data_IF_805813794642
#
_entry.id   IF_805813794642
#
_cell.length_a   1.000
_cell.length_b   1.000
_cell.length_c   1.000
_cell.angle_alpha   90.00
_cell.angle_beta   90.00
_cell.angle_gamma   90.00
#
_symmetry.space_group_name_H-M   'P 1'
#
loop_
_entity.id
_entity.type
_entity.pdbx_description
1 polymer ?
#
# COMPACT_ATOMS: atom_id res chain seq x y z
N UNK A 1 -39.67 21.75 8.56
CA UNK A 1 -39.79 19.88 8.27
C UNK A 1 -39.16 19.62 7.18
N UNK A 2 -39.12 20.06 6.16
CA UNK A 2 -38.04 19.75 4.80
C UNK A 2 -36.90 20.08 4.91
N UNK A 3 -36.26 21.40 5.46
CA UNK A 3 -34.87 21.47 5.91
C UNK A 3 -34.19 21.16 6.78
N UNK A 4 -34.94 20.65 8.22
CA UNK A 4 -34.55 19.41 8.72
C UNK A 4 -34.30 18.14 8.27
N UNK A 5 -35.29 17.43 7.74
CA UNK A 5 -35.41 15.95 6.95
C UNK A 5 -34.20 16.12 6.05
N UNK A 6 -33.24 17.35 5.41
CA UNK A 6 -32.48 17.62 4.75
C UNK A 6 -31.15 17.52 5.24
N UNK A 7 -31.04 18.40 6.40
CA UNK A 7 -30.07 18.29 7.58
C UNK A 7 -29.47 16.91 8.32
N UNK A 8 -30.52 16.02 7.98
CA UNK A 8 -30.65 14.83 9.12
C UNK A 8 -30.11 14.00 8.00
N UNK A 9 -30.23 14.07 6.54
CA UNK A 9 -30.08 13.47 5.52
C UNK A 9 -28.96 13.45 5.17
N UNK A 10 -28.09 14.84 5.35
CA UNK A 10 -26.68 15.36 4.67
C UNK A 10 -25.57 14.87 6.13
N UNK A 11 -26.18 14.32 7.52
CA UNK A 11 -25.40 14.36 8.43
C UNK A 11 -25.46 12.76 8.12
N UNK A 12 -26.20 12.21 7.96
CA UNK A 12 -26.09 11.13 7.70
C UNK A 12 -25.01 10.70 6.60
N UNK A 13 -25.21 11.33 5.15
CA UNK A 13 -24.33 11.08 4.62
C UNK A 13 -22.80 10.63 4.68
N UNK A 14 -22.65 12.50 5.11
CA UNK A 14 -21.54 12.56 5.90
C UNK A 14 -20.68 11.35 6.83
N UNK A 15 -21.50 10.81 7.68
CA UNK A 15 -20.80 9.93 8.67
C UNK A 15 -20.58 8.65 7.78
N UNK A 16 -21.65 8.44 6.78
CA UNK A 16 -21.23 7.19 5.96
C UNK A 16 -19.80 6.91 5.14
N UNK A 17 -19.59 8.31 4.26
CA UNK A 17 -18.76 8.87 3.73
C UNK A 17 -17.35 8.28 4.47
N UNK A 18 -17.37 9.46 5.81
CA UNK A 18 -16.33 8.94 6.56
C UNK A 18 -15.87 7.67 6.91
N UNK A 19 -16.80 7.04 7.75
CA UNK A 19 -16.96 5.42 8.02
C UNK A 19 -16.22 4.85 6.67
N UNK A 20 -16.57 4.61 5.19
CA UNK A 20 -15.23 4.19 4.50
C UNK A 20 -14.25 4.71 4.48
N UNK A 21 -13.97 6.25 4.48
CA UNK A 21 -12.73 6.83 4.58
C UNK A 21 -11.54 6.06 5.43
N UNK A 22 -12.47 6.31 7.12
CA UNK A 22 -11.61 5.25 7.75
C UNK A 22 -11.23 3.92 7.81
N UNK A 23 -12.00 3.55 7.00
CA UNK A 23 -11.24 2.36 6.60
C UNK A 23 -9.84 2.04 6.11
N UNK A 24 -9.59 2.98 4.98
CA UNK A 24 -8.34 3.63 4.86
C UNK A 24 -7.08 4.73 4.85
N UNK A 25 -7.68 5.06 5.75
CA UNK A 25 -7.28 6.43 6.18
C UNK A 25 -5.72 6.53 6.64
N UNK A 26 -5.40 5.18 7.41
CA UNK A 26 -3.79 4.74 7.78
C UNK A 26 -3.38 4.13 6.66
N UNK A 27 -3.64 3.79 5.21
CA UNK A 27 -2.84 3.38 4.37
C UNK A 27 -3.06 4.29 3.21
N UNK A 28 -3.13 5.48 3.55
CA UNK A 28 -3.07 6.71 2.80
C UNK A 28 -1.79 7.19 2.35
N UNK A 29 -0.83 7.35 3.39
CA UNK A 29 0.79 7.34 3.24
C UNK A 29 1.36 6.11 2.88
N UNK A 30 1.05 4.96 3.19
CA UNK A 30 1.83 4.02 3.08
C UNK A 30 1.03 3.04 1.77
N UNK A 31 0.40 3.08 1.20
CA UNK A 31 -0.25 2.76 0.08
C UNK A 31 -0.85 3.74 -1.23
N UNK A 32 -1.81 4.26 -0.75
CA UNK A 32 -2.53 4.82 -2.03
C UNK A 32 -1.46 6.26 -2.62
N UNK A 33 -1.00 7.05 -1.61
CA UNK A 33 0.19 7.76 -2.56
C UNK A 33 1.40 7.02 -2.56
N UNK A 34 1.67 6.38 -2.31
CA UNK A 34 2.74 5.94 -2.89
C UNK A 34 3.01 5.08 -4.53
N UNK A 35 1.24 4.21 -4.33
CA UNK A 35 1.25 3.55 -5.67
C UNK A 35 0.79 4.18 -7.06
N UNK A 36 0.50 5.72 -6.40
CA UNK A 36 -0.04 5.94 -7.57
C UNK A 36 0.77 7.30 -8.14
N UNK A 37 1.88 7.29 -7.06
CA UNK A 37 3.56 7.80 -7.70
C UNK A 37 4.17 6.73 -8.99
N UNK A 38 3.65 5.49 -8.24
CA UNK A 38 4.33 4.73 -8.84
C UNK A 38 3.52 4.56 -10.46
N UNK A 39 2.19 4.74 -10.27
CA UNK A 39 1.77 4.36 -11.82
C UNK A 39 1.54 5.28 -12.71
N UNK A 40 2.18 6.72 -12.12
CA UNK A 40 2.03 7.76 -13.20
C UNK A 40 3.55 7.38 -13.69
N UNK A 41 4.58 7.47 -12.67
CA UNK A 41 6.09 7.31 -13.11
C UNK A 41 6.13 6.29 -13.94
N UNK A 42 5.32 4.63 -14.00
CA UNK A 42 5.85 3.72 -14.91
C UNK A 42 4.90 3.65 -15.72
N UNK A 43 3.93 4.13 -15.96
CA UNK A 43 3.18 4.48 -16.92
C UNK A 43 3.94 5.01 -18.87
N UNK A 44 3.58 4.12 -19.81
CA UNK A 44 4.35 4.07 -20.92
C UNK A 44 4.14 5.74 -21.34
N UNK A 45 2.95 6.39 -20.89
CA UNK A 45 2.51 7.55 -21.39
C UNK A 45 1.95 8.34 -20.25
N UNK A 46 3.12 10.00 -19.86
CA UNK A 46 2.51 10.23 -18.97
C UNK A 46 1.21 11.60 -19.44
N UNK A 47 0.16 11.17 -18.46
CA UNK A 47 -0.69 12.18 -18.96
C UNK A 47 -1.38 12.61 -16.90
N UNK A 48 -0.41 13.54 -16.66
CA UNK A 48 -1.04 13.86 -15.11
C UNK A 48 -2.41 14.12 -15.06
N UNK A 49 -3.14 14.44 -16.10
CA UNK A 49 -4.66 14.64 -16.06
C UNK A 49 -5.36 13.52 -15.54
N UNK A 50 -4.88 12.03 -15.80
CA UNK A 50 -5.22 10.48 -15.25
C UNK A 50 -4.91 10.12 -13.50
N UNK A 51 -4.17 10.95 -13.35
CA UNK A 51 -3.73 10.59 -11.84
C UNK A 51 -5.02 9.96 -10.79
N UNK A 52 -6.70 11.00 -11.27
CA UNK A 52 -7.18 10.78 -10.42
C UNK A 52 -8.29 9.44 -10.99
N UNK A 53 -7.75 8.88 -11.82
CA UNK A 53 -8.31 7.71 -12.37
C UNK A 53 -7.47 6.47 -11.88
N UNK A 54 -6.50 6.75 -12.21
CA UNK A 54 -5.30 5.57 -10.57
C UNK A 54 -5.25 5.73 -9.93
N UNK A 55 -5.60 6.90 -8.83
CA UNK A 55 -5.86 7.11 -7.85
C UNK A 55 -7.20 6.14 -7.00
N UNK A 56 -8.31 6.77 -8.15
CA UNK A 56 -9.34 6.11 -7.36
C UNK A 56 -9.67 4.49 -7.57
N UNK A 57 -9.20 3.91 -8.79
CA UNK A 57 -8.62 2.62 -9.04
C UNK A 57 -7.84 2.12 -7.96
N UNK A 58 -6.99 2.23 -7.57
CA UNK A 58 -6.12 1.91 -6.24
C UNK A 58 -6.74 2.49 -5.06
N UNK A 59 -7.80 3.06 -4.59
CA UNK A 59 -8.78 3.23 -3.71
C UNK A 59 -9.57 2.39 -3.66
N UNK A 60 -10.50 2.30 -4.50
CA UNK A 60 -11.27 0.88 -4.35
C UNK A 60 -10.60 -0.21 -3.75
N UNK A 61 -9.60 -0.86 -4.57
CA UNK A 61 -8.77 -1.96 -4.06
C UNK A 61 -8.58 -2.33 -2.79
N UNK A 62 -8.05 -1.25 -2.57
CA UNK A 62 -7.34 -0.92 -1.12
C UNK A 62 -8.61 -0.51 -0.40
N UNK A 63 -9.80 -0.15 -0.60
CA UNK A 63 -10.92 -0.49 0.09
C UNK A 63 -11.38 -1.83 0.26
N UNK A 64 -11.75 -2.55 -0.84
CA UNK A 64 -12.09 -4.16 -0.53
C UNK A 64 -10.90 -4.96 -0.05
N UNK A 65 -9.64 -4.53 0.26
CA UNK A 65 -8.67 -5.40 1.16
C UNK A 65 -9.16 -4.96 2.68
N UNK A 66 -9.14 -3.49 2.86
CA UNK A 66 -9.00 -3.14 4.29
C UNK A 66 -10.37 -3.73 4.71
N UNK A 67 -11.64 -3.75 4.31
CA UNK A 67 -12.50 -4.23 4.92
C UNK A 67 -12.03 -5.65 5.51
N UNK A 68 -12.00 -6.35 3.86
CA UNK A 68 -11.63 -7.51 4.62
C UNK A 68 -10.90 -7.92 5.77
N UNK A 69 -9.69 -7.18 5.77
CA UNK A 69 -8.63 -7.24 6.94
C UNK A 69 -9.16 -6.59 8.16
N UNK A 70 -10.61 -5.77 8.39
CA UNK A 70 -10.76 -5.51 9.62
C UNK A 70 -11.68 -6.66 10.36
N UNK A 71 -12.03 -7.17 9.36
CA UNK A 71 -12.72 -8.20 10.16
C UNK A 71 -12.00 -8.78 10.51
N UNK A 72 -10.87 -9.86 9.83
CA UNK A 72 -10.21 -11.05 10.35
C UNK A 72 -9.72 -10.63 12.59
N UNK A 73 -9.21 -9.22 12.70
CA UNK A 73 -8.78 -9.46 14.04
C UNK A 73 -9.34 -8.14 14.29
N UNK A 74 -10.57 -7.25 14.89
CA UNK A 74 -11.47 -6.81 15.65
C UNK A 74 -10.05 -6.00 16.43
N UNK A 75 -10.19 -6.92 17.67
CA UNK A 75 -9.16 -6.51 19.05
C UNK A 75 -7.73 -6.37 18.26
N UNK A 76 -7.16 -6.87 17.69
CA UNK A 76 -5.96 -5.74 17.29
C UNK A 76 -5.74 -5.04 16.81
N UNK A 77 -6.81 -4.70 15.82
CA UNK A 77 -7.05 -3.36 15.23
C UNK A 77 -7.37 -2.25 16.84
N UNK A 78 -8.33 -3.11 17.37
CA UNK A 78 -8.80 -1.72 18.67
C UNK A 78 -7.49 -1.51 19.35
N UNK A 79 -6.25 -2.46 19.62
CA UNK A 79 -4.98 -1.67 20.33
C UNK A 79 -4.47 -0.78 19.16
N UNK A 80 -3.99 -1.24 18.17
CA UNK A 80 -2.78 -0.89 16.92
C UNK A 80 -3.55 0.46 16.28
N UNK A 81 -4.86 0.61 16.10
CA UNK A 81 -5.56 1.45 15.15
C UNK A 81 -6.95 1.59 15.38
N UNK A 82 -7.21 2.06 16.85
CA UNK A 82 -8.56 2.55 17.45
C UNK A 82 -9.66 3.26 16.47
N UNK A 83 -8.81 4.37 15.74
CA UNK A 83 -10.05 4.98 14.38
C UNK A 83 -10.29 4.16 13.51
N UNK A 84 -9.88 3.30 13.45
CA UNK A 84 -10.60 2.11 12.16
C UNK A 84 -12.53 2.05 12.46
N UNK A 85 -13.20 1.79 11.58
CA UNK A 85 -14.30 1.47 11.89
C UNK A 85 -15.05 0.81 12.50
N UNK A 86 -14.57 -0.53 12.16
CA UNK A 86 -15.18 -1.66 13.32
C UNK A 86 -14.55 -1.71 15.14
N UNK A 87 -13.35 -1.32 15.05
CA UNK A 87 -12.82 -0.90 16.85
C UNK A 87 -13.90 0.26 17.05
N UNK A 88 -14.16 1.22 16.43
CA UNK A 88 -15.06 2.50 16.88
C UNK A 88 -16.26 2.46 16.96
N UNK A 89 -16.73 1.35 16.35
CA UNK A 89 -18.45 1.01 16.91
C UNK A 89 -18.89 1.75 15.56
N UNK A 90 -18.13 2.02 14.42
CA UNK A 90 -19.21 2.98 13.40
C UNK A 90 -19.63 2.10 12.65
N UNK A 91 -19.72 0.47 12.45
CA UNK A 91 -19.97 -0.55 11.67
C UNK A 91 -20.08 -1.59 12.76
N UNK A 92 -21.30 -2.75 12.50
CA UNK A 92 -20.88 -4.08 12.68
C UNK A 92 -20.19 -5.25 12.02
N UNK A 93 -19.89 -6.04 12.55
CA UNK A 93 -18.49 -7.13 11.56
C UNK A 93 -19.75 -7.84 11.04
N UNK A 94 -20.58 -8.31 10.70
CA UNK A 94 -21.76 -8.27 9.94
C UNK A 94 -21.89 -7.63 8.84
N UNK A 95 -22.37 -6.53 9.04
CA UNK A 95 -22.72 -5.21 8.13
C UNK A 95 -21.07 -5.00 6.90
N UNK A 96 -20.00 -5.19 8.15
CA UNK A 96 -18.55 -4.87 7.06
C UNK A 96 -18.14 -6.42 6.09
N UNK A 97 -18.90 -7.32 6.80
CA UNK A 97 -18.70 -8.71 5.86
C UNK A 97 -20.07 -8.71 4.29
N UNK A 98 -20.79 -8.13 4.62
CA UNK A 98 -21.43 -7.67 3.25
C UNK A 98 -20.68 -6.86 2.33
N UNK A 99 -20.41 -5.77 3.09
CA UNK A 99 -19.71 -4.44 2.28
C UNK A 99 -18.44 -5.43 1.15
N UNK A 100 -17.78 -6.36 2.32
CA UNK A 100 -16.39 -7.21 1.39
C UNK A 100 -16.91 -7.84 0.50
N UNK A 101 -18.11 -8.29 0.32
CA UNK A 101 -18.65 -9.35 -0.82
C UNK A 101 -19.22 -8.02 -1.72
N UNK A 102 -19.68 -7.19 -2.14
CA UNK A 102 -20.11 -6.42 -2.44
C UNK A 102 -18.61 -5.38 -3.36
N UNK A 103 -18.01 -5.11 -2.45
CA UNK A 103 -16.36 -4.63 -3.01
C UNK A 103 -16.05 -5.49 -4.37
N UNK A 104 -15.94 -7.25 -4.10
CA UNK A 104 -14.78 -7.68 -5.18
C UNK A 104 -16.02 -7.96 -6.89
N UNK A 105 -17.08 -7.42 -6.94
CA UNK A 105 -17.59 -7.22 -8.40
C UNK A 105 -17.55 -5.84 -8.86
N UNK A 106 -17.71 -5.05 -7.62
CA UNK A 106 -17.27 -3.53 -7.96
C UNK A 106 -15.86 -3.13 -8.56
N UNK A 107 -14.92 -3.70 -7.59
CA UNK A 107 -13.51 -3.89 -8.56
C UNK A 107 -13.57 -4.71 -9.24
N UNK A 108 -14.35 -5.70 -10.00
CA UNK A 108 -14.23 -6.11 -11.32
C UNK A 108 -14.50 -5.31 -12.64
N UNK A 109 -15.73 -5.05 -12.14
CA UNK A 109 -16.28 -4.37 -13.13
C UNK A 109 -16.09 -2.50 -13.11
N UNK A 110 -15.18 -1.67 -11.92
CA UNK A 110 -14.60 -0.77 -12.52
C UNK A 110 -12.89 -1.56 -13.18
N UNK A 111 -12.44 -2.37 -13.06
CA UNK A 111 -11.49 -2.85 -13.74
C UNK A 111 -11.54 -3.49 -15.01
N UNK A 112 -13.01 -3.91 -15.43
CA UNK A 112 -13.15 -4.31 -16.85
C UNK A 112 -13.36 -2.94 -18.08
N UNK A 113 -13.87 -1.82 -17.33
CA UNK A 113 -13.49 -0.15 -17.83
C UNK A 113 -12.31 0.08 -18.48
N UNK A 114 -11.31 -0.44 -17.35
CA UNK A 114 -9.73 -0.16 -18.27
C UNK A 114 -9.82 -1.15 -19.18
N UNK A 115 -9.75 -2.00 -18.89
CA UNK A 115 -9.21 -3.04 -20.15
C UNK A 115 -8.85 -4.39 -19.35
N UNK A 116 -8.63 -5.36 -20.07
CA UNK A 116 -8.55 -7.22 -19.89
C UNK A 116 -6.92 -7.09 -18.64
N UNK A 117 -5.97 -6.26 -18.56
CA UNK A 117 -4.95 -6.33 -17.79
C UNK A 117 -5.03 -5.62 -16.27
N UNK A 118 -6.03 -4.67 -16.31
CA UNK A 118 -6.61 -4.34 -14.79
C UNK A 118 -7.40 -5.55 -14.56
N UNK A 119 -8.52 -6.13 -15.36
CA UNK A 119 -9.44 -7.13 -15.05
C UNK A 119 -8.45 -7.89 -14.63
N UNK A 120 -7.21 -8.79 -15.16
CA UNK A 120 -6.63 -9.80 -14.61
C UNK A 120 -5.87 -9.25 -13.19
N UNK A 121 -5.34 -8.30 -12.77
CA UNK A 121 -4.57 -7.64 -11.79
C UNK A 121 -5.82 -7.85 -10.67
N UNK A 122 -6.95 -7.33 -10.85
CA UNK A 122 -8.40 -7.30 -9.79
C UNK A 122 -8.97 -8.92 -9.69
N UNK A 123 -8.97 -9.90 -10.51
CA UNK A 123 -8.93 -10.95 -10.05
C UNK A 123 -8.29 -11.58 -9.09
N UNK A 124 -6.48 -11.52 -9.76
CA UNK A 124 -5.16 -12.27 -8.58
C UNK A 124 -5.29 -11.39 -7.46
N UNK A 125 -5.71 -9.88 -7.72
CA UNK A 125 -5.68 -9.35 -6.11
C UNK A 125 -7.08 -9.78 -5.09
N UNK A 126 -8.41 -10.09 -5.27
CA UNK A 126 -9.35 -10.68 -5.07
C UNK A 126 -9.41 -12.35 -4.49
N UNK A 127 -8.60 -13.17 -5.40
CA UNK A 127 -8.40 -14.26 -4.86
C UNK A 127 -7.08 -14.11 -3.70
N UNK A 128 -6.00 -13.76 -3.95
CA UNK A 128 -5.02 -13.57 -3.28
C UNK A 128 -5.47 -12.42 -1.55
N UNK A 129 -6.38 -12.02 -1.93
CA UNK A 129 -7.12 -11.27 -0.41
C UNK A 129 -7.86 -12.11 0.42
N UNK A 130 -8.63 -13.01 -0.61
CA UNK A 130 -9.64 -13.88 0.21
C UNK A 130 -8.87 -15.21 0.89
N UNK A 131 -7.30 -15.50 0.36
CA UNK A 131 -6.25 -16.16 0.68
C UNK A 131 -5.72 -15.82 2.04
N UNK A 132 -5.10 -14.15 1.40
CA UNK A 132 -4.86 -13.76 2.84
C UNK A 132 -5.92 -13.64 4.07
N UNK A 133 -6.94 -13.72 4.46
CA UNK A 133 -7.98 -13.15 5.20
C UNK A 133 -8.98 -14.68 5.22
N UNK A 134 -9.39 -15.29 4.14
CA UNK A 134 -10.33 -16.48 4.31
C UNK A 134 -9.48 -17.44 4.76
N UNK A 135 -8.57 -17.63 4.19
CA UNK A 135 -8.00 -19.03 3.92
C UNK A 135 -6.55 -18.78 4.93
N UNK A 136 -6.33 -18.37 5.60
CA UNK A 136 -4.97 -17.68 6.80
C UNK A 136 -3.71 -17.48 6.43
N UNK A 137 -3.74 -17.46 4.90
CA UNK A 137 -2.59 -17.15 4.65
C UNK A 137 -1.75 -15.69 4.90
N UNK A 138 -2.03 -15.08 6.17
CA UNK A 138 -1.47 -14.42 6.79
C UNK A 138 -0.50 -14.52 7.84
N UNK A 139 -1.17 -15.61 8.25
CA UNK A 139 -0.76 -16.27 9.53
C UNK A 139 0.78 -17.15 9.75
N UNK A 140 1.18 -16.92 8.24
CA UNK A 140 2.63 -17.49 8.29
C UNK A 140 3.32 -16.52 7.77
N UNK A 141 4.64 -16.04 8.76
CA UNK A 141 4.96 -14.81 8.47
C UNK A 141 6.18 -14.59 7.06
N UNK A 142 6.14 -15.26 6.31
CA UNK A 142 6.98 -15.12 4.86
C UNK A 142 5.89 -15.12 4.02
N UNK A 143 4.94 -16.04 4.16
CA UNK A 143 3.62 -16.38 3.19
C UNK A 143 3.06 -14.90 3.59
N UNK A 144 2.77 -14.03 4.42
CA UNK A 144 2.04 -12.62 4.69
C UNK A 144 3.12 -11.99 3.71
N UNK A 145 4.32 -12.32 4.33
CA UNK A 145 5.27 -10.82 3.36
C UNK A 145 5.06 -11.26 1.61
N UNK A 146 5.11 -11.93 1.42
CA UNK A 146 5.39 -12.32 -0.41
C UNK A 146 3.91 -12.48 -0.39
N UNK A 147 3.17 -12.41 -0.04
CA UNK A 147 1.29 -12.42 -0.41
C UNK A 147 1.02 -10.71 -0.53
N UNK A 148 1.53 -9.79 0.28
CA UNK A 148 1.39 -8.27 0.35
C UNK A 148 2.23 -7.75 -0.18
N UNK A 149 3.31 -8.66 -0.95
CA UNK A 149 4.10 -7.77 -2.16
C UNK A 149 3.30 -8.28 -3.11
N UNK A 150 3.10 -9.30 -3.34
CA UNK A 150 2.31 -9.40 -4.55
C UNK A 150 0.72 -8.51 -4.75
N UNK A 151 0.12 -8.41 -3.72
CA UNK A 151 -1.05 -7.65 -3.60
C UNK A 151 -0.66 -6.24 -3.65
N UNK A 152 0.37 -5.71 -3.43
CA UNK A 152 1.03 -4.49 -4.03
C UNK A 152 1.39 -4.48 -5.03
N UNK A 153 1.75 -5.23 -5.97
CA UNK A 153 2.25 -5.48 -7.44
C UNK A 153 0.96 -5.35 -8.25
N UNK A 154 0.12 -5.99 -7.35
CA UNK A 154 -1.53 -6.17 -8.17
C UNK A 154 -1.69 -4.68 -8.42
N UNK A 155 -1.66 -3.67 -7.52
CA UNK A 155 -2.44 -2.33 -7.71
C UNK A 155 -1.42 -1.79 -8.05
N UNK A 156 -0.03 -1.87 -8.44
CA UNK A 156 0.87 -0.78 -8.99
C UNK A 156 0.35 -1.45 -10.58
N UNK A 157 0.07 -2.44 -10.84
CA UNK A 157 0.02 -3.00 -12.55
C UNK A 157 -1.34 -2.20 -12.58
N UNK A 158 -2.72 -2.39 -11.93
CA UNK A 158 -3.59 -1.96 -12.11
C UNK A 158 -3.71 -0.44 -12.02
N UNK A 159 -3.14 -0.09 -11.17
CA UNK A 159 -2.67 1.37 -11.18
C UNK A 159 -2.44 2.04 -12.75
N UNK A 160 -1.08 1.30 -12.84
CA UNK A 160 -0.17 2.41 -14.27
C UNK A 160 -1.14 1.73 -15.56
N UNK A 161 -1.87 0.62 -15.25
CA UNK A 161 -3.10 0.68 -16.34
C UNK A 161 -4.22 1.46 -16.42
N UNK A 162 -4.66 1.53 -15.03
CA UNK A 162 -5.67 2.79 -15.18
C UNK A 162 -5.37 4.32 -15.61
N UNK A 163 -4.24 4.72 -15.06
CA UNK A 163 -3.76 5.75 -15.69
C UNK A 163 -3.56 6.04 -17.08
N UNK A 164 -2.84 4.92 -17.79
CA UNK A 164 -3.27 5.25 -19.54
C UNK A 164 -4.63 4.77 -19.65
N UNK A 165 -4.61 5.06 -21.14
CA UNK A 165 -5.79 5.13 -22.04
C UNK A 165 -6.54 3.94 -21.90
N UNK A 166 -8.14 3.91 -21.98
CA UNK A 166 -8.74 2.72 -22.02
C UNK A 166 -8.24 1.89 -22.75
N UNK A 167 -8.02 0.04 -22.29
CA UNK A 167 -7.22 -0.71 -22.86
C UNK A 167 -5.32 -0.97 -22.99
N UNK A 168 -5.37 -0.01 -21.82
CA UNK A 168 -3.35 0.01 -21.94
C UNK A 168 -3.07 -0.38 -21.10
N UNK A 169 -1.52 -1.19 -21.44
CA UNK A 169 -0.94 -2.06 -21.43
C UNK A 169 0.13 -1.80 -20.42
N UNK A 170 0.92 -2.04 -19.47
CA UNK A 170 2.07 -1.87 -19.07
C UNK A 170 3.38 -2.52 -20.29
N UNK A 171 4.19 -1.65 -20.33
CA UNK A 171 5.38 -1.93 -20.78
C UNK A 171 6.45 -2.82 -20.40
N UNK A 172 7.79 -3.22 -20.74
CA UNK A 172 8.43 -3.56 -20.06
C UNK A 172 9.13 -2.71 -19.45
N UNK A 173 9.26 -2.01 -19.52
CA UNK A 173 10.23 -1.44 -18.01
C UNK A 173 8.81 -0.67 -17.01
N UNK A 174 7.44 -0.52 -16.83
CA UNK A 174 6.36 -0.87 -16.17
C UNK A 174 6.55 -2.04 -15.54
N UNK A 175 6.80 -3.41 -15.95
CA UNK A 175 7.23 -4.59 -15.82
C UNK A 175 8.43 -4.62 -14.75
N UNK A 176 9.66 -4.05 -15.33
CA UNK A 176 10.45 -4.01 -14.68
C UNK A 176 10.10 -3.52 -13.06
N UNK A 177 9.70 -2.37 -13.57
CA UNK A 177 9.37 -1.56 -12.23
C UNK A 177 8.74 -1.74 -10.81
N UNK A 178 7.59 -2.75 -11.41
CA UNK A 178 6.85 -3.58 -10.55
C UNK A 178 7.18 -4.84 -9.84
N UNK A 179 7.68 -5.29 -10.34
CA UNK A 179 9.22 -6.28 -10.04
C UNK A 179 10.29 -6.13 -9.06
N UNK A 180 11.07 -4.98 -9.33
CA UNK A 180 11.88 -4.15 -8.14
C UNK A 180 11.13 -3.73 -7.12
N UNK A 181 9.55 -2.64 -7.96
CA UNK A 181 9.05 -2.65 -6.32
C UNK A 181 8.80 -3.75 -5.86
N UNK A 182 7.90 -4.58 -5.59
CA UNK A 182 7.72 -5.82 -5.32
C UNK A 182 8.59 -6.95 -4.47
N UNK A 183 9.51 -6.24 -4.75
CA UNK A 183 10.87 -6.74 -4.33
C UNK A 183 11.52 -5.85 -3.30
N UNK A 184 11.56 -5.00 -3.50
CA UNK A 184 11.87 -3.98 -2.41
C UNK A 184 10.95 -4.25 -1.29
N UNK A 185 10.00 -4.08 -1.65
CA UNK A 185 8.56 -4.04 -0.87
C UNK A 185 8.79 -5.42 0.29
N UNK A 186 8.74 -6.48 -0.33
CA UNK A 186 8.92 -8.03 0.17
C UNK A 186 10.02 -8.01 1.26
N UNK A 187 10.96 -7.06 1.10
CA UNK A 187 12.61 -7.45 1.39
C UNK A 187 12.50 -6.67 3.24
N UNK A 188 11.62 -5.04 3.12
CA UNK A 188 11.27 -3.76 3.54
C UNK A 188 10.33 -4.04 4.42
N UNK A 189 9.29 -4.92 4.09
CA UNK A 189 7.76 -4.53 4.81
C UNK A 189 7.75 -4.39 6.09
N UNK A 190 8.99 -5.24 6.66
CA UNK A 190 8.85 -5.00 8.29
C UNK A 190 8.86 -3.33 8.99
N UNK A 191 9.81 -2.77 7.84
CA UNK A 191 9.55 -1.06 8.18
C UNK A 191 8.33 -1.06 9.04
N UNK A 192 7.01 -1.33 8.32
CA UNK A 192 5.55 -0.98 8.66
C UNK A 192 5.48 -1.71 10.03
N UNK A 193 5.70 -2.91 10.38
CA UNK A 193 5.62 -3.74 11.31
C UNK A 193 6.20 -3.42 12.72
N UNK A 194 7.28 -2.76 12.81
CA UNK A 194 7.91 -1.93 13.68
C UNK A 194 6.60 -1.44 14.44
N UNK A 195 6.15 -0.04 14.38
CA UNK A 195 4.58 0.09 14.84
C UNK A 195 4.18 -0.04 15.37
N UNK A 196 3.58 -1.80 15.24
CA UNK A 196 2.52 -2.07 15.81
C UNK A 196 2.78 -3.37 16.36
N UNK A 197 4.44 -3.44 16.86
CA UNK A 197 4.82 -4.55 17.03
C UNK A 197 4.42 -5.26 18.77
N UNK A 198 4.22 -4.19 19.49
CA UNK A 198 3.35 -4.21 20.79
C UNK A 198 2.05 -5.29 20.37
N UNK A 199 1.35 -4.98 19.82
CA UNK A 199 0.07 -5.11 19.15
C UNK A 199 0.25 -6.48 19.09
N UNK A 200 1.21 -6.45 18.03
CA UNK A 200 1.38 -7.95 17.55
C UNK A 200 1.52 -9.06 18.34
N UNK A 201 2.96 -8.62 19.26
CA UNK A 201 2.96 -9.46 20.45
C UNK A 201 1.87 -9.99 21.23
N UNK A 202 0.72 -8.66 21.88
CA UNK A 202 -0.17 -9.18 22.27
C UNK A 202 -1.28 -9.87 22.33
N UNK A 203 -1.53 -10.23 20.94
CA UNK A 203 -2.35 -11.07 20.38
C UNK A 203 -1.41 -12.14 19.19
N UNK A 204 -0.48 -12.30 19.85
CA UNK A 204 0.02 -13.82 19.18
C UNK A 204 1.04 -13.53 17.86
N UNK A 205 0.51 -12.59 17.41
CA UNK A 205 1.33 -12.48 15.81
C UNK A 205 2.67 -12.71 15.62
N UNK A 206 3.18 -13.32 14.36
CA UNK A 206 4.54 -13.99 14.27
C UNK A 206 4.75 -13.07 12.79
N UNK A 207 5.48 -11.65 13.13
CA UNK A 207 6.38 -10.62 12.45
C UNK A 207 7.68 -10.49 12.22
N UNK A 208 8.52 -10.07 11.48
CA UNK A 208 9.85 -10.03 11.54
C UNK A 208 10.82 -9.49 12.81
N UNK A 209 9.94 -8.41 12.85
CA UNK A 209 10.03 -7.56 14.26
C UNK A 209 10.11 -8.31 15.74
N UNK A 210 8.75 -9.31 15.79
CA UNK A 210 8.54 -9.74 16.72
C UNK A 210 9.52 -11.21 17.47
N UNK A 211 9.93 -11.97 15.86
CA UNK A 211 10.77 -13.38 16.10
C UNK A 211 12.12 -12.56 16.66
N UNK A 212 12.65 -11.66 15.71
CA UNK A 212 13.77 -11.28 15.10
C UNK A 212 14.17 -9.96 15.03
N UNK A 213 13.98 -9.07 17.01
CA UNK A 213 14.39 -7.52 16.85
C UNK A 213 15.30 -7.46 16.18
N UNK A 214 16.17 -7.74 16.50
CA UNK A 214 17.75 -7.14 16.57
C UNK A 214 17.87 -6.96 14.70
N UNK A 215 17.76 -8.58 14.13
CA UNK A 215 17.81 -8.73 12.61
C UNK A 215 17.27 -7.59 12.12
N UNK A 216 15.92 -8.29 11.92
CA UNK A 216 14.60 -6.81 11.57
C UNK A 216 15.53 -5.09 11.54
N UNK A 217 16.17 -4.78 12.49
CA UNK A 217 16.23 -3.16 12.57
C UNK A 217 17.85 -2.98 11.76
N UNK A 218 18.43 -3.92 11.96
CA UNK A 218 19.97 -4.02 11.23
C UNK A 218 19.72 -4.41 9.80
N UNK A 219 18.58 -5.09 9.04
CA UNK A 219 18.41 -5.68 8.08
C UNK A 219 17.65 -4.09 7.02
N UNK A 220 17.17 -3.28 8.00
CA UNK A 220 16.72 -1.97 7.52
C UNK A 220 17.84 -1.07 7.58
N UNK A 221 18.99 -0.82 8.11
CA UNK A 221 20.20 -0.36 8.49
C UNK A 221 20.54 -0.38 6.83
N UNK A 222 20.77 -1.63 6.65
CA UNK A 222 21.55 -2.33 5.29
C UNK A 222 21.12 -2.62 4.36
N UNK A 223 19.93 -2.65 4.22
CA UNK A 223 18.26 -2.87 2.82
C UNK A 223 18.26 -1.79 2.84
N UNK A 224 18.01 -0.86 3.55
CA UNK A 224 17.40 0.48 2.61
C UNK A 224 18.03 1.31 2.00
N UNK A 225 19.48 1.50 2.25
CA UNK A 225 20.61 2.58 1.16
C UNK A 225 20.90 1.43 0.15
N UNK A 226 21.11 -0.18 0.18
CA UNK A 226 21.72 -1.29 -0.47
C UNK A 226 20.60 -0.71 -1.96
N UNK A 227 19.30 -0.57 -1.47
CA UNK A 227 18.57 -0.86 -2.15
C UNK A 227 18.10 0.71 -2.98
N UNK A 228 18.12 1.95 -2.23
CA UNK A 228 18.51 3.35 -2.94
C UNK A 228 19.60 3.35 -4.06
N UNK A 229 20.87 2.59 -3.75
CA UNK A 229 21.76 2.94 -4.89
C UNK A 229 21.62 1.72 -6.05
N UNK A 230 21.19 0.85 -5.96
CA UNK A 230 20.73 -0.94 -6.82
C UNK A 230 19.42 -0.01 -7.62
N UNK A 231 18.57 0.57 -7.22
CA UNK A 231 17.29 1.15 -7.99
C UNK A 231 18.24 2.54 -8.75
N UNK A 232 18.65 2.89 -8.38
CA UNK A 232 19.54 4.37 -8.98
C UNK A 232 20.17 4.08 -9.99
N UNK A 233 20.88 2.88 -9.71
CA UNK A 233 22.00 2.19 -11.03
C UNK A 233 20.85 1.70 -11.92
N UNK A 234 20.13 1.00 -11.58
CA UNK A 234 18.92 0.26 -12.94
C UNK A 234 17.96 1.67 -13.22
N UNK A 235 18.17 2.67 -13.05
CA UNK A 235 17.21 3.63 -13.34
C UNK A 235 18.36 5.17 -14.00
N UNK A 236 19.40 4.49 -13.98
CA UNK A 236 20.57 5.39 -14.39
C UNK A 236 20.24 6.93 -13.98
N UNK A 237 20.21 7.10 -12.50
CA UNK A 237 19.97 8.21 -12.30
C UNK A 237 20.96 8.91 -12.13
N UNK A 238 21.54 10.31 -11.88
CA UNK A 238 22.55 11.28 -11.65
C UNK A 238 22.85 11.02 -10.36
N UNK A 239 24.28 11.11 -10.64
CA UNK A 239 25.17 11.37 -9.13
C UNK A 239 24.65 11.95 -7.91
N UNK A 240 23.94 13.62 -8.01
CA UNK A 240 23.32 14.19 -7.53
C UNK A 240 22.38 13.80 -6.62
N UNK A 241 21.27 13.32 -7.69
CA UNK A 241 19.98 12.30 -7.01
C UNK A 241 20.50 11.02 -6.13
N UNK A 242 21.16 10.55 -6.86
CA UNK A 242 21.56 9.26 -6.60
C UNK A 242 22.41 9.51 -5.15
N UNK A 243 23.36 10.09 -5.00
CA UNK A 243 24.12 10.98 -3.40
C UNK A 243 22.92 11.06 -2.33
N UNK A 244 21.79 11.84 -3.24
CA UNK A 244 20.76 12.67 -2.43
C UNK A 244 19.86 11.56 -1.46
N UNK A 245 19.60 10.18 -2.40
CA UNK A 245 18.69 9.07 -1.97
C UNK A 245 18.97 8.18 -1.18
N UNK A 246 20.36 7.43 -1.57
CA UNK A 246 21.17 7.03 -0.59
C UNK A 246 21.30 7.98 0.57
N UNK A 247 21.96 8.92 0.76
CA UNK A 247 21.83 9.58 2.16
C UNK A 247 20.95 9.50 3.40
N UNK A 248 19.81 9.86 2.62
CA UNK A 248 18.22 9.68 2.99
C UNK A 248 17.81 8.23 3.72
N UNK A 249 18.41 7.24 2.32
CA UNK A 249 18.07 5.81 2.74
C UNK A 249 18.56 5.66 4.22
N UNK A 250 20.22 5.89 4.22
CA UNK A 250 20.99 5.52 5.35
C UNK A 250 20.37 6.25 6.56
N UNK A 251 20.09 7.87 6.27
CA UNK A 251 18.88 8.07 7.28
C UNK A 251 18.09 7.24 7.99
N UNK A 252 17.29 6.86 6.75
CA UNK A 252 15.78 6.12 7.73
C UNK A 252 16.68 4.62 8.19
N UNK A 253 17.28 4.11 7.74
CA UNK A 253 17.89 2.96 7.90
C UNK A 253 18.42 2.77 9.45
N UNK A 254 19.13 3.63 9.63
CA UNK A 254 19.75 3.91 10.78
C UNK A 254 18.97 4.02 11.80
N UNK A 255 18.24 5.48 11.86
CA UNK A 255 16.81 5.25 12.59
C UNK A 255 16.06 4.30 13.38
N UNK A 256 16.08 2.85 12.58
CA UNK A 256 15.55 1.76 12.97
C UNK A 256 16.76 1.54 14.16
N UNK A 257 17.64 1.33 14.02
CA UNK A 257 18.98 0.68 14.97
C UNK A 257 19.11 1.82 15.75
N UNK A 258 18.85 2.84 16.10
CA UNK A 258 19.39 4.08 16.88
C UNK A 258 18.09 4.51 17.68
N UNK A 259 16.92 4.00 17.65
CA UNK A 259 15.66 4.90 17.84
C UNK A 259 14.90 3.10 18.39
N UNK A 260 14.38 3.12 19.37
CA UNK A 260 13.32 1.61 19.55
C UNK A 260 11.68 2.18 20.45
N UNK A 261 12.02 3.42 20.08
CA UNK A 261 10.40 3.60 21.35
C UNK A 261 9.93 3.59 19.95
N UNK A 262 8.50 3.21 20.69
CA UNK A 262 6.95 3.05 19.96
C UNK A 262 6.60 4.45 18.73
N UNK A 263 7.32 5.74 19.85
CA UNK A 263 7.04 6.63 18.91
C UNK A 263 7.92 7.09 17.87
N UNK A 264 9.20 6.49 18.14
CA UNK A 264 10.43 6.43 17.29
C UNK A 264 9.91 5.69 15.75
N UNK A 265 9.61 4.31 16.02
CA UNK A 265 9.00 3.78 15.25
C UNK A 265 8.39 4.15 14.18
N UNK A 266 7.14 4.71 14.50
CA UNK A 266 5.80 5.43 14.15
C UNK A 266 6.40 6.39 13.30
N UNK A 267 7.49 6.73 13.35
CA UNK A 267 8.02 8.44 12.94
C UNK A 267 8.88 7.81 11.88
N UNK A 268 9.98 6.73 12.00
CA UNK A 268 10.36 5.71 11.20
C UNK A 268 10.24 5.10 9.61
N UNK A 269 8.48 4.45 9.87
CA UNK A 269 7.57 4.12 9.41
C UNK A 269 7.63 5.62 8.73
N UNK A 270 7.10 6.54 9.00
CA UNK A 270 6.87 7.69 7.95
C UNK A 270 7.86 8.26 7.21
N UNK A 271 8.98 7.96 7.92
CA UNK A 271 10.31 8.41 6.62
C UNK A 271 10.86 7.15 5.60
N UNK A 272 10.54 6.02 5.81
CA UNK A 272 10.18 5.31 5.06
C UNK A 272 9.35 5.19 4.15
N UNK A 273 7.97 5.46 3.97
CA UNK A 273 7.27 5.85 3.57
C UNK A 273 7.59 6.84 2.72
N UNK A 274 8.10 7.83 2.57
CA UNK A 274 8.96 8.91 1.97
C UNK A 274 10.07 8.60 1.31
N UNK A 275 10.55 7.84 1.46
CA UNK A 275 11.51 7.17 0.83
C UNK A 275 11.19 5.79 -0.03
N UNK A 276 10.23 4.93 -0.30
CA UNK A 276 9.48 4.25 -0.63
C UNK A 276 8.60 4.88 -2.03
N UNK A 277 8.32 6.47 -1.68
CA UNK A 277 7.53 6.92 -2.61
C UNK A 277 8.34 7.37 -3.56
N UNK A 278 9.81 8.05 -2.97
CA UNK A 278 10.75 8.50 -4.36
C UNK A 278 11.26 7.28 -4.78
N UNK A 279 11.70 6.42 -4.32
CA UNK A 279 11.97 5.19 -5.37
C UNK A 279 11.04 4.71 -6.10
N UNK A 280 9.72 4.93 -6.12
CA UNK A 280 8.73 5.20 -7.37
C UNK A 280 8.97 6.24 -8.42
N UNK A 281 9.32 7.33 -8.00
CA UNK A 281 9.55 8.18 -8.84
C UNK A 281 10.74 8.07 -10.00
N UNK A 282 11.86 6.83 -9.47
CA UNK A 282 12.66 6.59 -10.77
C UNK A 282 12.53 5.61 -11.85
N UNK A 283 11.68 5.32 -11.89
CA UNK A 283 10.91 5.09 -13.46
C UNK A 283 10.74 6.10 -14.19
N UNK A 284 10.07 6.75 -13.49
CA UNK A 284 9.97 8.64 -14.24
C UNK A 284 11.15 9.36 -14.87
N UNK A 285 11.97 9.23 -14.47
CA UNK A 285 12.94 10.49 -14.10
C UNK A 285 13.70 8.89 -15.29
N UNK A 286 14.21 8.07 -15.84
CA UNK A 286 14.62 7.44 -16.97
C UNK A 286 13.63 7.13 -17.78
N UNK A 287 12.44 7.27 -17.86
CA UNK A 287 11.03 7.61 -18.90
C UNK A 287 11.83 8.50 -19.63
N UNK A 288 11.50 10.05 -18.83
CA UNK A 288 11.70 11.49 -19.25
C UNK A 288 13.37 11.71 -20.41
N UNK A 289 14.47 10.73 -19.35
CA UNK A 289 15.80 11.00 -19.81
C UNK A 289 15.68 9.67 -21.38
N UNK A 290 15.69 8.66 -21.15
CA UNK A 290 15.73 7.46 -21.90
C UNK A 290 14.90 6.56 -22.34
N UNK A 291 13.45 7.30 -22.33
CA UNK A 291 12.39 6.16 -22.56
C UNK A 291 12.16 6.98 -23.81
N UNK A 292 12.74 6.33 -25.22
CA UNK A 292 12.60 6.23 -26.47
C UNK A 292 10.89 5.27 -26.79
#
# INVERSE_FOLDING_TARGET
MFSQALKVRADSITRHLETIFLFTKNDVRTTLIPVTIFALSAAPKHDPTRAWHAALWIWFHLLQFNIANQIQDPEEDRKNKPSRPIPAGRISVDSAADIRWVMIPVCLMLSLWYGTQALLASTVFAVLTIWYNELNGDKMGLSKNVLTAILYGCLEVGGTVAAGPRNSSIDKAGALAVALSSTVFATTLHAQDFKDEEGDRLTGRRTLPTIFPKAARFSMMIGIPLWSYGLSCVWKIDALSTTAFVVYGACVGTRFVMYDTVGADKQSCKYYSLWYSLGHLLPGYWRFFYGA
#
